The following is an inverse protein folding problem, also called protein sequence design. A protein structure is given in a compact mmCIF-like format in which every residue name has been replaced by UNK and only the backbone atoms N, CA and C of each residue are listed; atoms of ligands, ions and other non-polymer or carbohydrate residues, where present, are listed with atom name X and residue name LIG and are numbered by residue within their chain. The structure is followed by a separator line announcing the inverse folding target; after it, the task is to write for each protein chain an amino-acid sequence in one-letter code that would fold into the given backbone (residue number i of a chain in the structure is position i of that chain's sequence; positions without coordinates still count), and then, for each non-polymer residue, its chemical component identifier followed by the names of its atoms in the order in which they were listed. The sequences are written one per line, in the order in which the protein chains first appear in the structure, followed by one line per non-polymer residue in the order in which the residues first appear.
data_IF_953403665065
#
_entry.id   IF_953403665065
#
_cell.length_a   1.000
_cell.length_b   1.000
_cell.length_c   1.000
_cell.angle_alpha   90.00
_cell.angle_beta   90.00
_cell.angle_gamma   90.00
#
_symmetry.space_group_name_H-M   'P 1'
#
loop_
_entity.id
_entity.type
_entity.pdbx_description
1 polymer ?
#
# COMPACT_ATOMS: atom_id res chain seq x y z
N UNK A 1 -17.40 2.18 8.04
CA UNK A 1 -16.21 1.70 8.00
C UNK A 1 -15.15 2.83 7.62
N UNK A 2 -13.94 3.33 8.09
CA UNK A 2 -12.86 4.64 7.38
C UNK A 2 -12.07 3.83 7.32
N UNK A 3 -11.72 3.86 5.82
CA UNK A 3 -10.39 3.30 5.17
C UNK A 3 -9.31 3.98 5.54
N UNK A 4 -9.60 5.89 5.30
CA UNK A 4 -8.49 6.64 5.89
C UNK A 4 -7.91 6.20 6.71
N UNK A 5 -8.42 6.11 7.91
CA UNK A 5 -8.12 5.78 8.81
C UNK A 5 -7.06 4.51 9.10
N UNK A 6 -8.15 3.10 8.77
CA UNK A 6 -7.02 2.28 8.49
C UNK A 6 -5.68 2.13 8.10
N UNK A 7 -6.02 2.97 6.70
CA UNK A 7 -4.64 3.02 6.01
C UNK A 7 -3.61 4.03 6.55
N UNK A 8 -3.81 4.47 7.05
CA UNK A 8 -2.96 5.75 8.03
C UNK A 8 -1.81 5.29 9.11
N UNK A 9 -3.28 4.01 9.88
CA UNK A 9 -2.61 2.88 11.00
C UNK A 9 -2.07 1.80 10.34
N UNK A 10 -2.10 1.11 9.75
CA UNK A 10 -1.18 0.36 8.51
C UNK A 10 0.00 0.79 7.64
N UNK A 11 -0.03 2.21 7.59
CA UNK A 11 0.94 2.68 6.72
C UNK A 11 2.21 3.33 7.94
N UNK A 12 1.55 3.50 9.31
CA UNK A 12 2.41 3.66 10.71
C UNK A 12 2.92 2.74 10.92
N UNK A 13 2.68 1.95 11.13
CA UNK A 13 2.90 0.68 11.73
C UNK A 13 4.13 0.00 10.89
N UNK A 14 3.64 -0.23 9.19
CA UNK A 14 4.80 -0.40 8.12
C UNK A 14 6.02 0.96 8.49
N UNK A 15 6.33 1.84 9.08
CA UNK A 15 7.22 2.92 9.16
C UNK A 15 7.88 2.60 10.90
N UNK A 16 7.26 2.06 11.74
CA UNK A 16 7.84 1.76 12.76
C UNK A 16 8.63 0.05 12.68
N UNK A 17 7.86 -0.38 12.18
CA UNK A 17 8.36 -1.98 11.81
C UNK A 17 10.09 -1.46 11.47
N UNK A 18 10.39 -0.70 10.02
CA UNK A 18 10.95 -0.63 9.63
C UNK A 18 12.25 0.49 10.28
N UNK A 19 11.91 0.87 11.39
CA UNK A 19 12.58 1.51 12.67
C UNK A 19 13.45 0.96 13.59
N UNK A 20 12.77 -0.59 13.90
CA UNK A 20 13.31 -0.65 15.12
C UNK A 20 13.53 -2.28 14.60
N UNK A 21 14.99 -2.45 14.14
CA UNK A 21 15.75 -3.61 13.90
C UNK A 21 16.40 -3.80 15.62
N UNK A 22 16.54 -3.53 16.33
CA UNK A 22 17.24 -3.60 17.18
C UNK A 22 16.63 -3.20 19.17
N UNK A 23 15.33 -4.34 18.71
CA UNK A 23 15.10 -4.52 20.53
C UNK A 23 13.23 -5.28 20.34
N UNK A 24 13.25 -6.46 20.64
CA UNK A 24 12.22 -6.89 21.17
C UNK A 24 11.34 -6.29 21.80
N UNK A 25 10.30 -5.84 21.76
CA UNK A 25 9.70 -4.65 23.38
C UNK A 25 8.13 -5.38 22.59
N UNK A 26 7.39 -5.34 23.97
CA UNK A 26 6.03 -5.87 23.94
C UNK A 26 5.39 -5.12 23.79
N UNK A 27 5.67 -3.62 23.41
CA UNK A 27 4.56 -2.67 23.04
C UNK A 27 4.02 -2.50 21.97
N UNK A 28 4.29 -3.69 20.93
CA UNK A 28 3.20 -3.40 19.74
C UNK A 28 2.01 -3.97 20.00
N UNK A 29 1.57 -4.65 20.62
CA UNK A 29 0.29 -5.52 20.78
C UNK A 29 -0.99 -4.20 21.54
N UNK A 30 -0.27 -3.15 22.44
CA UNK A 30 -1.12 -2.21 23.25
C UNK A 30 -1.23 -1.04 22.17
N UNK A 31 -0.29 -0.92 21.40
CA UNK A 31 -1.00 0.45 20.71
C UNK A 31 -2.15 -0.43 19.20
N UNK A 32 -1.12 -1.33 19.36
CA UNK A 32 -2.92 -1.98 17.96
C UNK A 32 -4.27 -1.96 18.59
N UNK A 33 -4.33 -2.23 19.80
CA UNK A 33 -5.56 -2.41 20.63
C UNK A 33 -6.32 -1.12 20.99
N UNK A 34 -6.00 -0.06 20.62
CA UNK A 34 -6.86 0.85 20.78
C UNK A 34 -6.92 1.97 19.71
N UNK A 35 -6.70 1.14 18.75
CA UNK A 35 -7.43 1.82 17.00
C UNK A 35 -7.89 0.40 16.59
N UNK A 36 -9.19 0.44 16.96
CA UNK A 36 -9.96 -0.29 16.47
C UNK A 36 -10.09 -0.34 14.77
N UNK A 37 -10.16 -1.95 13.89
CA UNK A 37 -10.53 -2.52 12.90
C UNK A 37 -9.08 -2.65 12.08
N UNK A 38 -8.07 -1.56 12.25
CA UNK A 38 -6.74 -1.56 11.44
C UNK A 38 -6.16 -2.89 12.04
N UNK A 39 -6.42 -3.40 13.20
CA UNK A 39 -5.15 -4.37 13.66
C UNK A 39 -5.48 -5.85 12.67
N UNK A 40 -6.05 -6.27 12.21
CA UNK A 40 -6.09 -7.25 11.68
C UNK A 40 -5.16 -7.20 10.02
N UNK A 41 -5.48 -5.90 9.31
CA UNK A 41 -4.39 -5.44 8.01
C UNK A 41 -2.85 -5.39 8.77
N UNK A 42 -2.85 -4.75 9.76
CA UNK A 42 -1.70 -4.31 10.45
C UNK A 42 -0.78 -5.57 10.42
N UNK A 43 -2.04 -6.42 11.34
CA UNK A 43 -1.35 -7.76 11.79
C UNK A 43 -0.74 -9.25 10.29
N UNK A 44 -1.63 -9.07 9.73
CA UNK A 44 -1.27 -9.51 7.81
C UNK A 44 -0.47 -8.61 7.16
N UNK A 45 0.14 -7.45 7.14
CA UNK A 45 0.97 -6.75 6.74
C UNK A 45 1.99 -6.58 7.61
N UNK A 46 2.16 -6.68 8.74
CA UNK A 46 3.16 -6.92 9.72
C UNK A 46 3.83 -8.35 9.54
N UNK A 47 3.14 -9.05 9.29
CA UNK A 47 3.45 -10.80 9.11
C UNK A 47 4.53 -11.05 7.61
N UNK A 48 3.62 -10.11 6.54
CA UNK A 48 4.24 -9.91 5.38
C UNK A 48 5.46 -9.19 5.34
N UNK A 49 5.47 -7.67 5.89
CA UNK A 49 6.34 -6.71 6.09
C UNK A 49 7.71 -7.26 7.40
N UNK A 50 7.12 -7.91 8.19
CA UNK A 50 7.88 -8.37 9.33
C UNK A 50 9.22 -9.19 9.21
N UNK A 51 8.75 -10.35 7.90
CA UNK A 51 9.81 -11.33 7.97
C UNK A 51 10.67 -10.94 6.82
N UNK A 52 10.88 -9.91 6.49
CA UNK A 52 11.69 -8.86 5.19
C UNK A 52 12.30 -7.41 5.82
N UNK A 53 12.43 -7.35 6.50
CA UNK A 53 12.83 -5.70 7.31
C UNK A 53 13.53 -5.32 6.31
N UNK A 54 13.13 -4.18 5.39
CA UNK A 54 14.42 -3.19 4.29
C UNK A 54 14.15 -1.82 5.37
N UNK A 55 15.07 -1.41 5.14
CA UNK A 55 15.62 0.02 5.82
C UNK A 55 14.68 1.50 4.79
N UNK A 56 14.31 1.46 3.53
CA UNK A 56 13.67 2.37 2.67
C UNK A 56 11.95 2.89 3.16
N UNK A 57 11.54 1.98 4.31
CA UNK A 57 10.14 2.10 4.62
C UNK A 57 10.06 3.24 5.45
N UNK A 58 10.91 3.62 5.99
CA UNK A 58 10.74 4.88 7.06
C UNK A 58 10.39 6.46 7.04
N UNK A 59 9.71 6.24 5.18
CA UNK A 59 9.91 7.28 4.58
C UNK A 59 8.30 7.91 4.45
N UNK A 60 7.63 6.70 3.82
CA UNK A 60 6.26 6.31 3.96
C UNK A 60 5.43 6.03 5.11
N UNK A 61 4.84 6.91 5.87
CA UNK A 61 3.75 6.80 7.13
C UNK A 61 2.50 7.43 7.11
N UNK A 62 2.33 7.83 5.68
CA UNK A 62 0.97 8.25 5.19
C UNK A 62 0.56 8.41 4.25
N UNK A 63 -1.17 8.47 3.63
CA UNK A 63 -1.46 8.82 2.58
C UNK A 63 -0.83 9.93 2.09
N UNK A 64 -0.30 11.42 2.81
CA UNK A 64 -0.12 12.73 2.51
C UNK A 64 1.69 12.10 2.31
N UNK A 65 1.91 11.53 2.58
CA UNK A 65 3.52 11.06 2.02
C UNK A 65 3.78 9.90 0.55
N UNK A 66 2.98 8.90 0.55
CA UNK A 66 2.69 8.30 -0.70
C UNK A 66 2.64 9.48 -1.50
N UNK A 67 1.65 10.34 -1.47
CA UNK A 67 1.45 11.54 -2.25
C UNK A 67 2.52 12.82 -2.77
N UNK A 68 3.16 12.64 -1.60
CA UNK A 68 4.30 13.80 -1.73
C UNK A 68 5.28 12.72 -3.01
N UNK A 69 5.45 11.66 -2.19
CA UNK A 69 6.88 10.88 -3.09
C UNK A 69 5.84 10.80 -4.62
N UNK A 70 4.79 10.47 -4.65
CA UNK A 70 4.50 10.69 -5.90
C UNK A 70 4.41 11.40 -6.92
N UNK A 71 4.47 12.78 -6.56
CA UNK A 71 4.64 14.18 -7.10
C UNK A 71 5.72 14.53 -7.04
N UNK A 72 6.83 14.06 -6.24
CA UNK A 72 8.25 14.08 -6.80
C UNK A 72 9.01 13.48 -7.67
N UNK A 73 8.49 12.21 -7.37
CA UNK A 73 8.87 10.97 -9.04
C UNK A 73 8.59 11.73 -10.49
N UNK A 74 6.81 12.21 -9.96
CA UNK A 74 6.44 12.68 -11.63
C UNK A 74 6.73 13.90 -11.78
N UNK A 75 7.28 15.17 -10.68
CA UNK A 75 8.12 16.05 -11.23
C UNK A 75 9.50 15.78 -12.16
N UNK A 76 10.29 14.48 -11.29
CA UNK A 76 11.78 14.41 -11.76
C UNK A 76 11.50 13.58 -12.81
N UNK A 77 10.48 12.92 -13.53
CA UNK A 77 10.01 12.25 -14.84
C UNK A 77 9.67 13.29 -15.63
N UNK A 78 9.22 14.49 -15.79
CA UNK A 78 8.88 15.54 -16.43
C UNK A 78 10.18 16.05 -17.25
N UNK A 79 10.86 16.25 -15.78
CA UNK A 79 12.24 16.87 -16.13
C UNK A 79 12.92 16.31 -17.19
N UNK A 80 13.08 14.92 -17.41
CA UNK A 80 13.55 13.92 -18.07
C UNK A 80 13.12 14.12 -19.50
N UNK A 81 11.66 14.25 -19.46
CA UNK A 81 11.12 14.28 -20.88
C UNK A 81 10.82 14.85 -21.78
N UNK A 82 11.36 16.26 -21.22
CA UNK A 82 10.69 17.89 -21.85
C UNK A 82 9.30 18.24 -22.08
N UNK A 83 8.41 17.23 -21.84
CA UNK A 83 7.30 17.28 -21.55
C UNK A 83 6.51 18.15 -20.49
N UNK A 84 5.84 19.58 -20.65
CA UNK A 84 4.91 20.15 -19.48
C UNK A 84 3.47 19.75 -19.72
N UNK A 85 3.67 18.79 -19.25
CA UNK A 85 2.19 18.91 -18.46
C UNK A 85 2.30 19.01 -16.89
N UNK A 86 1.18 20.04 -16.92
CA UNK A 86 1.70 20.62 -15.36
C UNK A 86 0.32 20.38 -14.52
N UNK A 87 1.06 19.08 -13.66
CA UNK A 87 0.23 18.40 -12.69
C UNK A 87 0.80 18.55 -11.32
N UNK A 88 -0.33 19.92 -10.94
CA UNK A 88 0.20 20.54 -9.69
C UNK A 88 0.25 19.43 -8.48
N UNK A 89 1.04 19.93 -7.65
CA UNK A 89 1.00 19.22 -6.03
C UNK A 89 -0.44 18.56 -5.72
N UNK A 90 -1.21 20.00 -5.42
CA UNK A 90 -2.68 19.71 -5.19
C UNK A 90 -3.57 18.46 -5.82
N UNK A 91 -3.00 18.12 -6.83
CA UNK A 91 -3.79 16.93 -7.86
C UNK A 91 -3.23 15.75 -7.15
N UNK A 92 -2.00 15.59 -6.34
CA UNK A 92 -1.62 14.29 -5.54
C UNK A 92 -1.86 13.95 -4.45
N UNK A 93 -2.44 15.42 -3.54
CA UNK A 93 -3.26 15.57 -2.60
C UNK A 93 -4.59 15.21 -2.29
N UNK A 94 -4.83 16.49 -3.62
CA UNK A 94 -6.63 15.86 -3.68
C UNK A 94 -6.86 15.48 -5.35
N UNK A 95 -7.10 14.09 -5.42
CA UNK A 95 -7.10 13.47 -6.69
C UNK A 95 -9.04 13.62 -6.64
N UNK A 96 -9.23 13.34 -8.12
CA UNK A 96 -10.41 13.01 -8.85
C UNK A 96 -11.86 12.36 -7.75
N UNK A 97 -10.61 11.71 -6.41
CA UNK A 97 -11.92 10.42 -6.34
C UNK A 97 -11.50 10.85 -4.47
N UNK A 98 -12.55 10.70 -3.70
CA UNK A 98 -12.74 11.17 -2.41
C UNK A 98 -11.33 10.24 -1.79
N UNK A 99 -10.95 10.86 -0.72
CA UNK A 99 -10.11 9.98 0.07
C UNK A 99 -10.19 8.69 0.63
N UNK A 100 -11.74 8.69 1.09
CA UNK A 100 -12.65 7.28 1.24
C UNK A 100 -12.20 5.74 0.04
N UNK A 101 -12.51 6.64 -1.24
CA UNK A 101 -12.06 6.13 -2.28
C UNK A 101 -10.98 5.67 -2.70
N UNK A 102 -10.12 6.43 -2.63
CA UNK A 102 -8.05 6.22 -2.53
C UNK A 102 -7.94 5.39 -1.49
N UNK A 103 -8.59 5.18 -0.58
CA UNK A 103 -7.97 4.88 0.94
C UNK A 103 -8.38 3.55 0.89
N UNK A 104 -9.34 3.37 0.50
CA UNK A 104 -9.78 1.95 -0.30
C UNK A 104 -9.69 0.97 -1.22
N UNK A 105 -9.05 1.84 -2.44
CA UNK A 105 -8.52 1.42 -3.33
C UNK A 105 -6.64 1.07 -2.95
N UNK A 106 -6.31 1.59 -2.81
CA UNK A 106 -4.92 1.85 -1.90
C UNK A 106 -4.43 0.34 -0.94
N UNK A 107 -5.68 0.33 -0.44
CA UNK A 107 -6.05 -1.17 0.85
C UNK A 107 -6.35 -2.19 -0.12
N UNK A 108 -6.74 -2.36 -1.00
CA UNK A 108 -7.19 -3.64 -1.67
C UNK A 108 -5.94 -4.02 -2.34
N UNK A 109 -5.05 -2.67 -2.83
CA UNK A 109 -4.28 -2.92 -3.68
C UNK A 109 -2.96 -4.13 -2.90
N UNK A 110 -2.85 -2.85 -1.76
CA UNK A 110 -1.70 -3.96 -0.75
C UNK A 110 -1.81 -5.14 -0.42
N UNK A 111 -3.21 -5.45 -0.28
CA UNK A 111 -4.32 -6.87 -0.03
C UNK A 111 -3.82 -8.08 -1.03
N UNK A 112 -3.87 -7.50 -2.11
CA UNK A 112 -3.70 -7.93 -3.62
C UNK A 112 -1.89 -8.21 -3.77
N UNK A 113 -1.10 -7.38 -3.42
CA UNK A 113 0.07 -7.44 -3.42
C UNK A 113 1.05 -8.48 -2.77
N UNK A 114 0.52 -8.46 -1.63
CA UNK A 114 0.32 -8.89 -0.22
C UNK A 114 0.38 -10.86 -0.44
N UNK A 115 -0.75 -11.18 -1.13
CA UNK A 115 -1.41 -12.30 -1.71
C UNK A 115 -0.72 -12.69 -3.56
N UNK A 116 0.19 -12.47 -3.63
CA UNK A 116 0.43 -12.37 -5.11
C UNK A 116 1.45 -13.19 -5.36
N UNK A 117 2.30 -13.50 -4.05
CA UNK A 117 3.45 -14.51 -4.07
C UNK A 117 2.58 -16.06 -3.51
N UNK A 118 1.47 -16.24 -2.81
CA UNK A 118 0.66 -17.09 -2.63
C UNK A 118 -0.64 -17.17 -1.81
N UNK A 119 -1.17 -18.41 -1.09
CA UNK A 119 -2.57 -18.07 -0.40
C UNK A 119 -2.33 -18.00 0.71
N UNK A 120 -2.69 -17.17 1.67
CA UNK A 120 -2.09 -17.18 3.54
C UNK A 120 -2.31 -18.79 4.24
N UNK A 121 -1.61 -19.09 4.99
CA UNK A 121 -1.98 -20.43 5.32
C UNK A 121 -3.11 -20.13 6.53
N UNK A 122 -3.90 -21.90 6.72
CA UNK A 122 -4.26 -21.78 8.06
C UNK A 122 -4.54 -20.97 9.10
N UNK A 123 -2.84 -20.48 9.58
CA UNK A 123 -2.58 -20.35 10.59
C UNK A 123 -2.42 -18.49 10.25
N UNK A 124 -2.17 -18.07 9.29
CA UNK A 124 -2.17 -16.88 9.31
C UNK A 124 -3.69 -16.37 8.64
N UNK A 125 -4.46 -16.99 8.58
CA UNK A 125 -5.63 -16.64 8.15
C UNK A 125 -6.72 -16.52 9.93
N UNK A 126 -6.37 -17.47 10.45
CA UNK A 126 -6.98 -17.70 11.80
C UNK A 126 -6.38 -16.34 12.69
N UNK A 127 -4.87 -15.97 12.63
CA UNK A 127 -4.65 -14.81 13.35
C UNK A 127 -5.04 -13.89 12.94
N UNK A 128 -5.53 -13.44 11.60
CA UNK A 128 -5.98 -12.51 11.33
C UNK A 128 -7.19 -12.17 11.42
N UNK A 129 -7.96 -13.28 11.84
CA UNK A 129 -9.99 -13.39 12.10
C UNK A 129 -10.00 -13.31 13.82
N UNK A 130 -8.69 -13.78 14.72
CA UNK A 130 -8.32 -13.05 15.82
C UNK A 130 -8.80 -11.97 15.84
N UNK A 131 -7.90 -10.91 15.61
CA UNK A 131 -7.73 -9.62 15.65
C UNK A 131 -8.58 -8.64 15.28
N UNK A 132 -9.06 -9.12 13.92
CA UNK A 132 -10.37 -8.08 13.80
C UNK A 132 -12.02 -8.64 14.84
N UNK A 133 -11.91 -9.01 15.61
CA UNK A 133 -12.92 -9.49 16.39
C UNK A 133 -13.85 -8.42 17.36
N UNK A 134 -13.16 -7.18 16.61
CA UNK A 134 -13.62 -5.80 17.79
C UNK A 134 -14.81 -4.70 16.27
N UNK A 135 -14.68 -5.42 15.62
CA UNK A 135 -15.31 -5.04 13.96
C UNK A 135 -15.15 -5.76 13.14
N UNK A 136 -16.71 -6.37 13.23
CA UNK A 136 -17.29 -7.00 12.07
C UNK A 136 -17.67 -6.79 10.81
N UNK A 137 -17.88 -5.20 10.52
CA UNK A 137 -17.70 -5.16 9.09
C UNK A 137 -16.91 -4.93 8.58
N UNK A 138 -15.27 -4.39 9.45
CA UNK A 138 -14.19 -4.68 8.49
C UNK A 138 -13.77 -5.96 8.53
N UNK A 139 -13.91 -7.05 9.19
CA UNK A 139 -13.68 -8.54 9.19
C UNK A 139 -14.90 -9.47 8.39
N UNK A 140 -15.69 -8.47 7.89
CA UNK A 140 -16.45 -9.60 6.67
C UNK A 140 -15.86 -8.48 5.05
N UNK A 141 -15.15 -7.44 5.32
CA UNK A 141 -14.91 -6.72 4.29
C UNK A 141 -13.52 -7.71 4.55
N UNK A 142 -12.54 -7.75 4.74
CA UNK A 142 -11.26 -8.29 4.88
C UNK A 142 -11.31 -9.63 4.70
N UNK A 143 -12.32 -10.81 4.99
CA UNK A 143 -12.33 -11.89 4.92
C UNK A 143 -12.74 -11.77 3.34
N UNK A 144 -14.12 -10.84 3.02
CA UNK A 144 -14.18 -11.10 1.03
C UNK A 144 -12.67 -10.77 0.70
N UNK A 145 -12.09 -9.45 0.75
CA UNK A 145 -11.08 -9.12 -0.08
C UNK A 145 -9.96 -10.60 0.03
N UNK A 146 -9.75 -11.21 1.28
CA UNK A 146 -8.27 -12.16 0.80
C UNK A 146 -9.05 -13.78 0.71
N UNK A 147 -10.57 -13.83 0.44
CA UNK A 147 -10.94 -15.14 -0.03
C UNK A 147 -11.17 -14.72 -2.04
N UNK A 148 -11.15 -13.32 -2.03
CA UNK A 148 -11.09 -12.78 -3.60
C UNK A 148 -10.79 -11.69 -3.81
N UNK A 149 -9.61 -11.95 -3.80
CA UNK A 149 -8.28 -10.30 -3.77
C UNK A 149 -8.95 -9.53 -5.10
N UNK A 150 -8.65 -8.43 -4.98
CA UNK A 150 -9.16 -7.10 -6.43
C UNK A 150 -7.99 -7.67 -7.38
N UNK A 151 -8.40 -7.91 -8.70
CA UNK A 151 -7.32 -8.53 -10.02
C UNK A 151 -7.03 -6.87 -10.13
N UNK A 152 -5.76 -6.95 -10.82
CA UNK A 152 -5.09 -5.86 -11.38
C UNK A 152 -5.99 -5.09 -12.03
N UNK A 153 -6.92 -5.78 -13.39
CA UNK A 153 -7.94 -4.99 -14.43
C UNK A 153 -9.09 -4.31 -13.44
N UNK A 154 -9.45 -4.97 -12.07
CA UNK A 154 -10.25 -4.02 -11.22
C UNK A 154 -9.95 -3.02 -10.76
N UNK A 155 -8.19 -3.15 -10.56
CA UNK A 155 -7.79 -1.81 -9.75
C UNK A 155 -7.53 -0.58 -10.42
N UNK A 156 -7.28 -0.83 -11.76
CA UNK A 156 -7.06 0.26 -13.23
C UNK A 156 -8.59 0.69 -13.57
N UNK A 157 -9.44 -0.13 -13.33
CA UNK A 157 -10.95 0.37 -13.36
C UNK A 157 -11.40 1.32 -12.36
N UNK A 158 -10.71 1.40 -11.15
CA UNK A 158 -10.92 1.71 -10.24
C UNK A 158 -10.36 3.22 -9.90
N UNK A 159 -9.02 2.95 -10.49
CA UNK A 159 -8.08 4.21 -10.50
C UNK A 159 -8.87 5.38 -11.59
N UNK A 160 -8.59 4.70 -12.85
CA UNK A 160 -9.21 5.38 -14.09
C UNK A 160 -8.09 6.27 -14.86
N UNK A 161 -8.30 6.82 -15.46
CA UNK A 161 -6.85 7.78 -16.21
C UNK A 161 -6.38 8.89 -14.81
N UNK A 162 -6.30 8.51 -13.65
CA UNK A 162 -5.60 9.52 -12.81
C UNK A 162 -4.82 9.05 -12.25
N UNK A 163 -3.46 9.49 -12.79
CA UNK A 163 -2.16 9.69 -13.01
C UNK A 163 -1.40 9.70 -11.34
N UNK A 164 -1.87 10.86 -10.65
CA UNK A 164 -1.43 10.96 -9.41
C UNK A 164 -1.86 9.86 -8.62
N UNK A 165 -3.08 8.99 -8.55
CA UNK A 165 -4.04 8.08 -7.85
C UNK A 165 -3.03 6.53 -8.12
N UNK A 166 -3.10 6.98 -9.31
CA UNK A 166 -1.80 5.55 -10.38
C UNK A 166 -0.97 5.46 -9.71
N UNK A 167 -0.36 6.75 -9.98
CA UNK A 167 1.57 6.61 -9.11
C UNK A 167 1.43 5.94 -7.31
N UNK A 168 0.38 6.30 -6.52
CA UNK A 168 0.16 6.11 -5.29
C UNK A 168 -0.15 4.64 -5.26
N UNK A 169 -1.04 3.95 -5.70
CA UNK A 169 -1.53 2.85 -5.67
C UNK A 169 -0.21 2.00 -6.24
N UNK A 170 0.33 2.08 -7.02
CA UNK A 170 1.88 1.48 -7.18
C UNK A 170 2.89 1.59 -6.19
N UNK A 171 3.13 2.50 -5.60
CA UNK A 171 4.05 2.82 -4.82
C UNK A 171 3.56 1.74 -3.06
N UNK A 172 2.19 1.78 -3.43
CA UNK A 172 1.62 1.09 -2.22
C UNK A 172 1.89 -0.11 -2.28
N UNK A 173 1.51 -1.12 -3.56
CA UNK A 173 1.88 -2.22 -3.73
C UNK A 173 3.10 -2.73 -4.05
N UNK A 174 3.95 -2.00 -4.02
CA UNK A 174 5.82 -1.50 -4.18
C UNK A 174 6.36 -2.14 -2.53
N UNK A 175 5.50 -1.08 -1.74
CA UNK A 175 6.02 -1.30 -0.39
C UNK A 175 5.95 -2.76 0.37
N UNK A 176 4.87 -3.22 -0.29
CA UNK A 176 4.39 -4.62 0.25
C UNK A 176 5.33 -5.57 -0.41
N UNK A 177 5.61 -5.44 -1.88
CA UNK A 177 5.91 -6.67 -2.27
C UNK A 177 8.04 -6.25 -2.32
N UNK A 178 8.75 -6.17 -1.15
CA UNK A 178 10.16 -5.64 -1.12
C UNK A 178 10.82 -7.02 -1.44
N UNK A 179 10.79 -8.32 -1.34
CA UNK A 179 11.44 -9.40 -1.50
C UNK A 179 11.68 -9.51 -3.22
N UNK A 180 10.82 -8.74 -3.66
CA UNK A 180 10.47 -8.91 -5.57
C UNK A 180 11.40 -10.62 -5.68
N UNK A 181 10.31 -11.29 -5.26
CA UNK A 181 9.91 -12.55 -5.87
C UNK A 181 9.71 -12.88 -6.99
N UNK A 182 9.47 -13.62 -7.85
CA UNK A 182 9.62 -13.88 -9.08
C UNK A 182 7.52 -13.49 -9.47
N UNK A 183 6.93 -13.70 -8.45
CA UNK A 183 5.37 -13.42 -8.21
C UNK A 183 5.02 -12.00 -7.98
N UNK A 184 5.76 -11.34 -7.29
CA UNK A 184 5.38 -10.29 -6.79
C UNK A 184 5.93 -9.21 -8.13
N UNK A 185 7.36 -9.31 -8.62
CA UNK A 185 7.60 -8.62 -9.72
C UNK A 185 6.68 -9.06 -11.07
N UNK A 186 5.86 -9.47 -11.39
CA UNK A 186 4.91 -10.05 -12.07
C UNK A 186 4.14 -9.55 -12.16
N UNK A 187 3.27 -9.52 -10.92
CA UNK A 187 2.24 -8.74 -10.21
C UNK A 187 2.64 -7.37 -10.27
N UNK A 188 3.61 -6.40 -9.69
CA UNK A 188 4.01 -5.23 -10.48
C UNK A 188 4.07 -4.43 -11.70
N UNK A 189 4.63 -5.60 -12.33
CA UNK A 189 4.87 -5.33 -13.83
C UNK A 189 3.27 -5.10 -14.35
N UNK A 190 2.60 -5.97 -14.32
CA UNK A 190 0.72 -6.08 -14.76
C UNK A 190 0.05 -5.12 -14.30
N UNK A 191 0.58 -4.33 -12.97
CA UNK A 191 0.02 -3.34 -12.50
C UNK A 191 0.40 -1.98 -12.98
N UNK A 192 1.46 -1.81 -13.49
CA UNK A 192 2.57 -0.67 -13.87
C UNK A 192 1.52 -0.80 -15.30
N UNK A 193 1.57 -1.99 -16.24
CA UNK A 193 0.98 -1.56 -17.53
C UNK A 193 -0.50 -1.35 -17.44
N UNK A 194 -1.21 -1.90 -16.40
CA UNK A 194 -2.82 -1.77 -16.25
C UNK A 194 -2.78 -0.46 -16.04
N UNK A 195 -1.99 0.28 -15.43
CA UNK A 195 -2.74 1.78 -14.50
C UNK A 195 -1.94 3.01 -15.64
N UNK A 196 -1.22 2.20 -16.83
CA UNK A 196 -0.63 3.12 -17.69
C UNK A 196 0.52 3.86 -17.52
N UNK A 197 1.50 3.48 -16.56
CA UNK A 197 2.70 3.94 -15.99
C UNK A 197 3.41 4.06 -16.68
N UNK A 198 3.98 5.15 -17.09
CA UNK A 198 5.47 4.87 -18.19
C UNK A 198 6.96 4.08 -17.10
N UNK A 199 7.37 3.55 -17.60
CA UNK A 199 8.19 2.64 -17.56
C UNK A 199 9.45 3.80 -16.47
N UNK A 200 9.78 4.86 -17.14
CA UNK A 200 10.45 5.97 -16.39
C UNK A 200 9.89 6.66 -15.04
N UNK A 201 8.78 6.49 -15.13
CA UNK A 201 7.54 7.18 -14.20
C UNK A 201 7.76 5.94 -13.20
N UNK A 202 7.72 4.82 -13.23
CA UNK A 202 7.87 3.71 -12.26
C UNK A 202 9.33 3.86 -11.85
N UNK A 203 10.70 3.71 -12.35
CA UNK A 203 11.65 3.93 -12.28
C UNK A 203 11.70 5.42 -10.85
N UNK A 204 11.06 6.15 -11.79
CA UNK A 204 11.55 7.21 -10.52
C UNK A 204 10.50 7.65 -9.15
N UNK A 205 9.76 6.46 -9.73
CA UNK A 205 8.76 6.15 -7.99
C UNK A 205 9.43 5.18 -7.08
N UNK A 206 9.93 4.06 -7.59
CA UNK A 206 10.77 3.89 -6.98
C UNK A 206 12.09 4.48 -6.28
N UNK A 207 12.73 5.17 -7.11
CA UNK A 207 13.87 5.44 -6.66
C UNK A 207 13.76 7.04 -5.71
N UNK A 208 12.07 7.34 -5.56
CA UNK A 208 11.94 8.09 -4.83
C UNK A 208 11.31 8.31 -3.63
N UNK A 209 10.81 6.68 -3.98
CA UNK A 209 10.61 6.18 -2.51
C UNK A 209 12.02 4.81 -1.71
N UNK A 210 12.98 4.93 -2.46
CA UNK A 210 14.05 4.64 -1.68
C UNK A 210 14.27 3.03 -2.08
N UNK A 211 13.46 2.68 -3.34
CA UNK A 211 13.98 1.52 -3.30
C UNK A 211 14.94 1.01 -4.61
#
# INVERSE_FOLDING_TARGET
MNFNQILGTVLDTVKQSAGKVNKPSESTADTITKVGGGAALVGLLSMVLGKKGGSSLTKIGSLAALGSIAYQAYQSYQKNQAQSTDLSPNQFEQTKHSEEERSNVILRTMIAAALSDGVLDENEKAMIEQEGQNQPEFQQWLSAELSQPISVTQIAQLVGNDVALASQVYLAARLVCQELSRKEIVFLAQLAEALNLDDKLVEQLEQQAGF
#
